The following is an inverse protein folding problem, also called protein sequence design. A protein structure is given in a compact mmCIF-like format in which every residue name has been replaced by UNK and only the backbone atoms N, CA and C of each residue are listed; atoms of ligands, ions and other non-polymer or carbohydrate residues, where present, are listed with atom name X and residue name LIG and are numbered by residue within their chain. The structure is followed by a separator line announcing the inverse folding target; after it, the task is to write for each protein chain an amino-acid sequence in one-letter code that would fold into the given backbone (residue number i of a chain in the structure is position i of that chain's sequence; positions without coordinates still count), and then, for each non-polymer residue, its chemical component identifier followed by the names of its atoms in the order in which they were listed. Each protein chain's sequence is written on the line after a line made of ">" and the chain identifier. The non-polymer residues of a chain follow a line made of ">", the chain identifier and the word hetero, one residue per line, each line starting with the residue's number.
data_IF_837620799418
#
_entry.id   IF_837620799418
#
_cell.length_a   1.000
_cell.length_b   1.000
_cell.length_c   1.000
_cell.angle_alpha   90.00
_cell.angle_beta   90.00
_cell.angle_gamma   90.00
#
_symmetry.space_group_name_H-M   'P 1'
#
loop_
_entity.id
_entity.type
_entity.pdbx_description
1 polymer ?
#
# COMPACT_ATOMS: atom_id res chain seq x y z
N UNK A 1 -20.83 -6.63 43.40
CA UNK A 1 -21.15 -5.88 42.36
C UNK A 1 -20.52 -4.61 41.67
N UNK A 2 -20.53 -3.70 43.02
CA UNK A 2 -20.35 -2.37 42.40
C UNK A 2 -18.45 -2.36 41.91
N UNK A 3 -17.77 -2.87 42.85
CA UNK A 3 -16.48 -3.10 42.21
C UNK A 3 -16.18 -4.20 41.38
N UNK A 4 -16.67 -4.99 40.69
CA UNK A 4 -16.32 -5.84 39.48
C UNK A 4 -16.99 -4.83 38.80
N UNK A 5 -18.35 -4.24 38.31
CA UNK A 5 -19.02 -3.65 37.10
C UNK A 5 -17.45 -2.32 36.86
N UNK A 6 -16.41 -1.30 38.11
CA UNK A 6 -16.14 -0.55 38.19
C UNK A 6 -14.46 -1.42 37.61
N UNK A 7 -13.85 -2.55 38.06
CA UNK A 7 -13.22 -3.08 37.26
C UNK A 7 -13.39 -3.30 35.91
N UNK A 8 -14.27 -3.91 35.50
CA UNK A 8 -14.53 -4.05 33.80
C UNK A 8 -14.97 -2.88 33.11
N UNK A 9 -14.91 -1.63 33.45
CA UNK A 9 -15.35 -0.66 33.43
C UNK A 9 -14.07 -0.02 32.88
N UNK A 10 -13.42 0.13 33.89
CA UNK A 10 -11.60 0.59 33.83
C UNK A 10 -11.06 -0.36 32.97
N UNK A 11 -11.01 -2.04 32.96
CA UNK A 11 -10.68 -2.61 32.00
C UNK A 11 -10.79 -2.20 30.75
N UNK A 12 -12.00 -2.10 30.26
CA UNK A 12 -12.37 -1.95 28.99
C UNK A 12 -11.71 -0.21 28.75
N UNK A 13 -11.20 0.95 29.01
CA UNK A 13 -11.11 1.69 29.15
C UNK A 13 -9.59 1.49 28.30
N UNK A 14 -8.57 0.89 29.40
CA UNK A 14 -7.26 0.50 28.98
C UNK A 14 -7.03 0.00 27.39
N UNK A 15 -7.93 -1.29 27.68
CA UNK A 15 -8.09 -1.85 26.30
C UNK A 15 -8.42 -1.18 24.77
N UNK A 16 -8.98 0.05 25.45
CA UNK A 16 -9.24 0.84 24.19
C UNK A 16 -8.36 1.75 23.95
N UNK A 17 -8.06 2.69 25.07
CA UNK A 17 -6.75 3.09 25.19
C UNK A 17 -5.49 2.96 24.24
N UNK A 18 -5.25 1.73 24.89
CA UNK A 18 -4.41 1.12 24.44
C UNK A 18 -4.38 0.47 22.70
N UNK A 19 -5.40 0.17 22.36
CA UNK A 19 -5.77 0.13 20.84
C UNK A 19 -5.28 1.37 19.84
N UNK A 20 -6.26 2.26 20.67
CA UNK A 20 -6.09 3.90 20.16
C UNK A 20 -4.67 4.28 19.80
N UNK A 21 -3.50 4.13 20.68
CA UNK A 21 -2.50 4.41 20.53
C UNK A 21 -1.55 2.94 19.38
N UNK A 22 -2.37 2.12 19.27
CA UNK A 22 -1.43 1.06 18.76
C UNK A 22 -1.85 1.48 17.37
N UNK A 23 -3.18 1.84 16.92
CA UNK A 23 -3.47 1.96 15.63
C UNK A 23 -2.80 3.64 15.24
N UNK A 24 -2.94 4.39 15.89
CA UNK A 24 -1.87 5.35 15.52
C UNK A 24 -0.10 5.66 15.48
N UNK A 25 0.54 5.09 16.80
CA UNK A 25 1.67 4.86 16.02
C UNK A 25 1.91 3.86 14.72
N UNK A 26 0.76 3.02 14.89
CA UNK A 26 0.97 2.00 13.04
C UNK A 26 0.74 2.99 11.59
N UNK A 27 0.14 3.65 11.71
CA UNK A 27 -0.51 4.54 11.24
C UNK A 27 0.85 6.03 10.76
N UNK A 28 1.35 6.64 12.03
CA UNK A 28 2.36 7.01 11.53
C UNK A 28 4.16 6.26 11.02
N UNK A 29 3.89 5.19 11.54
CA UNK A 29 5.15 3.82 11.02
C UNK A 29 4.43 3.65 9.29
N UNK A 30 3.21 3.95 8.90
CA UNK A 30 3.27 3.93 7.86
C UNK A 30 3.32 4.49 6.72
N UNK A 31 3.11 6.00 7.52
CA UNK A 31 3.44 7.27 6.80
C UNK A 31 4.69 7.81 6.66
N UNK A 32 5.68 7.44 7.42
CA UNK A 32 7.25 7.12 7.34
C UNK A 32 7.91 6.60 6.59
N UNK A 33 7.36 4.70 6.19
CA UNK A 33 7.64 4.05 5.17
C UNK A 33 7.06 4.89 3.76
N UNK A 34 6.12 5.07 3.29
CA UNK A 34 5.59 5.75 2.68
C UNK A 34 6.35 6.84 1.86
N UNK A 35 6.99 7.86 2.84
CA UNK A 35 7.45 8.76 2.74
C UNK A 35 9.26 8.36 1.96
N UNK A 36 9.49 7.45 2.65
CA UNK A 36 10.68 6.82 2.75
C UNK A 36 10.94 6.54 0.72
N UNK A 37 10.06 5.49 0.89
CA UNK A 37 9.67 4.54 -0.33
C UNK A 37 9.15 5.94 -1.30
N UNK A 38 8.64 6.88 -1.49
CA UNK A 38 8.66 7.62 -2.19
C UNK A 38 10.25 9.31 -2.56
N UNK A 39 10.68 9.34 -1.41
CA UNK A 39 11.76 10.28 -1.40
C UNK A 39 13.01 9.41 -2.31
N UNK A 40 12.68 7.83 -2.28
CA UNK A 40 14.26 6.77 -2.73
C UNK A 40 13.66 7.04 -4.65
N UNK A 41 11.98 6.84 -4.75
CA UNK A 41 11.63 7.47 -5.84
C UNK A 41 12.10 9.06 -6.54
N UNK A 42 11.96 9.94 -5.71
CA UNK A 42 12.28 10.96 -5.96
C UNK A 42 13.66 11.16 -6.37
N UNK A 43 14.70 10.77 -5.45
CA UNK A 43 16.14 10.69 -6.57
C UNK A 43 16.58 9.89 -8.14
N UNK A 44 15.32 8.96 -7.87
CA UNK A 44 15.17 8.78 -9.73
C UNK A 44 14.49 9.53 -10.83
N UNK A 45 13.43 10.24 -10.21
CA UNK A 45 12.16 10.83 -11.15
C UNK A 45 11.72 11.59 -10.08
N UNK A 46 11.40 12.83 -10.07
CA UNK A 46 10.34 13.67 -8.90
C UNK A 46 9.53 13.86 -9.41
N UNK A 47 9.29 14.12 -10.38
CA UNK A 47 7.92 13.88 -11.18
C UNK A 47 6.74 12.51 -10.91
N UNK A 48 7.33 11.63 -11.08
CA UNK A 48 6.83 10.34 -10.96
C UNK A 48 6.84 10.07 -9.79
N UNK A 49 7.69 10.77 -8.70
CA UNK A 49 7.29 10.75 -7.34
C UNK A 49 6.22 11.08 -6.53
N UNK A 50 5.96 12.56 -7.55
CA UNK A 50 4.79 13.45 -6.77
C UNK A 50 3.42 12.88 -7.58
N UNK A 51 4.06 12.47 -8.50
CA UNK A 51 2.88 11.92 -9.21
C UNK A 51 1.90 10.51 -8.41
N UNK A 52 2.86 9.47 -7.66
CA UNK A 52 2.53 8.79 -6.88
C UNK A 52 2.05 9.24 -5.62
N UNK A 53 2.45 10.26 -4.97
CA UNK A 53 2.60 10.82 -3.76
C UNK A 53 0.78 11.37 -3.68
N UNK A 54 0.51 12.54 -5.06
CA UNK A 54 -1.13 12.54 -5.31
C UNK A 54 -1.62 11.44 -5.21
N UNK A 55 -1.67 10.54 -6.49
CA UNK A 55 -2.42 9.36 -6.09
C UNK A 55 -2.56 8.46 -4.66
N UNK A 56 -1.54 8.78 -4.14
CA UNK A 56 -1.77 7.61 -2.42
C UNK A 56 -2.70 8.98 -1.90
N UNK A 57 -2.13 10.02 -2.14
CA UNK A 57 -3.00 11.33 -1.22
C UNK A 57 -4.49 10.75 -1.64
N UNK A 58 -5.13 11.17 -2.51
CA UNK A 58 -6.13 10.86 -3.21
C UNK A 58 -7.28 9.24 -3.04
N UNK A 59 -6.40 8.15 -2.92
CA UNK A 59 -7.10 7.32 -2.29
C UNK A 59 -7.30 7.47 -0.78
N UNK A 60 -6.13 8.21 -0.28
CA UNK A 60 -7.11 8.05 1.45
C UNK A 60 -8.12 9.03 1.49
N UNK A 61 -7.99 10.17 0.43
CA UNK A 61 -9.51 11.06 0.78
C UNK A 61 -10.71 10.75 0.31
N UNK A 62 -10.11 9.90 -0.75
CA UNK A 62 -11.47 9.48 -1.66
C UNK A 62 -12.51 7.95 -1.06
N UNK A 63 -11.35 7.23 -1.03
CA UNK A 63 -11.63 5.48 -0.91
C UNK A 63 -12.10 5.57 0.54
N UNK A 64 -11.39 6.05 1.63
CA UNK A 64 -11.74 5.23 2.88
C UNK A 64 -10.48 4.12 3.22
N UNK A 65 -9.75 4.12 2.27
CA UNK A 65 -8.63 3.27 2.92
C UNK A 65 -7.44 3.71 2.35
N UNK A 66 -6.77 3.48 3.84
CA UNK A 66 -5.43 3.88 3.47
C UNK A 66 -4.04 2.87 3.28
N UNK A 67 -3.15 4.11 3.15
CA UNK A 67 -2.17 2.94 1.48
C UNK A 67 -0.72 2.74 2.43
N UNK A 68 0.08 1.36 1.90
CA UNK A 68 1.15 1.05 2.70
C UNK A 68 1.76 0.66 1.31
N UNK A 69 2.67 1.61 0.62
CA UNK A 69 3.56 1.49 -0.09
C UNK A 69 4.65 0.34 0.14
N UNK A 70 4.83 -1.08 -0.21
CA UNK A 70 5.05 -2.13 -0.21
C UNK A 70 6.88 -2.53 -0.79
N UNK A 71 6.88 -2.02 -2.05
CA UNK A 71 7.63 -1.52 -3.11
C UNK A 71 7.93 -0.35 -3.47
N UNK A 72 8.52 0.30 -3.31
CA UNK A 72 8.70 1.49 -4.42
C UNK A 72 9.76 1.39 -5.58
N UNK A 73 11.13 2.25 -5.32
CA UNK A 73 13.00 2.22 -5.82
C UNK A 73 12.80 0.42 -5.74
N UNK A 74 13.09 -0.30 -6.50
CA UNK A 74 14.62 -1.91 -6.55
C UNK A 74 15.87 -1.49 -7.31
N UNK A 75 16.57 -2.03 -6.67
CA UNK A 75 17.89 -2.48 -7.34
C UNK A 75 17.84 -3.20 -8.36
N UNK A 76 19.14 -3.32 -8.79
CA UNK A 76 19.15 -4.08 -10.27
C UNK A 76 19.57 -5.12 -9.93
N UNK A 77 20.34 -5.58 -8.39
CA UNK A 77 20.78 -6.76 -7.90
C UNK A 77 19.96 -8.00 -7.51
N UNK A 78 18.73 -6.80 -6.64
CA UNK A 78 17.12 -7.37 -6.08
C UNK A 78 16.32 -7.77 -7.36
N UNK A 79 16.53 -7.23 -8.34
CA UNK A 79 15.67 -7.26 -9.90
C UNK A 79 16.49 -8.90 -10.35
N UNK A 80 17.91 -8.63 -10.30
CA UNK A 80 18.24 -10.24 -10.76
C UNK A 80 18.17 -11.28 -10.27
N UNK A 81 18.00 -11.24 -8.79
CA UNK A 81 17.88 -12.49 -7.67
C UNK A 81 16.13 -12.80 -8.08
N UNK A 82 15.32 -11.65 -7.61
CA UNK A 82 13.58 -11.98 -8.34
C UNK A 82 13.46 -12.81 -9.51
N UNK A 83 14.75 -12.30 -10.51
CA UNK A 83 14.34 -13.27 -11.72
C UNK A 83 15.06 -14.59 -12.35
N UNK A 84 15.85 -14.75 -11.08
CA UNK A 84 16.27 -16.16 -11.07
C UNK A 84 15.54 -17.06 -10.44
N UNK A 85 14.97 -16.75 -9.05
CA UNK A 85 13.88 -17.12 -8.41
C UNK A 85 12.52 -17.39 -9.06
N UNK A 86 12.68 -16.43 -10.01
CA UNK A 86 11.07 -17.03 -10.68
C UNK A 86 11.32 -15.97 -12.48
N UNK A 87 11.72 -16.84 -13.07
CA UNK A 87 11.83 -16.48 -14.57
C UNK A 87 10.59 -15.90 -15.30
N UNK A 88 9.67 -16.24 -14.59
CA UNK A 88 8.31 -15.24 -15.03
C UNK A 88 8.39 -13.38 -14.33
N UNK A 89 9.20 -13.17 -13.80
CA UNK A 89 9.41 -11.87 -13.25
C UNK A 89 9.90 -10.73 -14.44
N UNK A 90 9.76 -9.91 -14.41
CA UNK A 90 10.57 -8.64 -15.70
C UNK A 90 12.43 -9.09 -15.94
N UNK A 91 12.86 -8.81 -16.94
CA UNK A 91 13.88 -8.65 -16.73
C UNK A 91 14.66 -7.16 -16.17
N UNK A 92 15.87 -7.43 -15.33
CA UNK A 92 16.01 -5.60 -15.06
C UNK A 92 15.49 -4.34 -15.99
N UNK A 93 16.34 -4.62 -17.13
CA UNK A 93 16.08 -3.52 -18.09
C UNK A 93 14.61 -3.37 -18.46
N UNK A 94 13.38 -4.05 -17.89
CA UNK A 94 12.17 -4.21 -18.65
C UNK A 94 11.64 -3.93 -17.19
N UNK A 95 12.49 -4.05 -15.68
CA UNK A 95 11.74 -3.79 -14.04
C UNK A 95 11.11 -2.04 -13.67
N UNK A 96 10.33 -1.86 -13.65
CA UNK A 96 9.29 -0.40 -13.84
C UNK A 96 9.75 0.06 -12.27
N UNK A 97 10.18 -1.02 -11.36
CA UNK A 97 10.57 -0.50 -10.05
C UNK A 97 11.92 -0.25 -10.44
N UNK A 98 13.01 -1.03 -11.35
CA UNK A 98 13.77 -0.63 -11.11
C UNK A 98 14.31 0.79 -12.23
N UNK A 99 12.96 1.14 -13.12
CA UNK A 99 13.38 2.76 -13.40
C UNK A 99 12.89 4.05 -12.49
N UNK A 100 11.85 3.29 -11.65
CA UNK A 100 11.57 4.17 -10.42
C UNK A 100 9.98 4.44 -10.87
N UNK A 101 9.37 3.93 -11.83
CA UNK A 101 7.77 3.87 -12.81
C UNK A 101 6.89 3.04 -12.05
N UNK A 102 7.17 2.40 -11.24
CA UNK A 102 6.26 1.65 -10.26
C UNK A 102 6.25 1.72 -8.82
N UNK A 103 4.95 1.65 -8.15
CA UNK A 103 5.12 1.19 -7.07
C UNK A 103 3.95 0.37 -6.42
N UNK A 104 4.31 -0.64 -5.57
CA UNK A 104 3.46 -1.81 -5.13
C UNK A 104 2.86 -1.14 -3.83
N UNK A 105 1.36 -1.57 -3.69
CA UNK A 105 0.54 -1.12 -2.05
C UNK A 105 -0.25 -2.05 -1.94
N UNK A 106 -0.11 -1.97 -0.56
CA UNK A 106 -1.39 -2.95 0.21
C UNK A 106 -2.29 -1.78 0.89
N UNK A 107 -3.53 -2.17 0.58
CA UNK A 107 -4.85 -1.19 0.89
C UNK A 107 -5.28 -1.73 2.68
N UNK A 108 -5.56 -0.85 3.33
CA UNK A 108 -6.04 -1.08 4.87
C UNK A 108 -6.98 -0.38 5.61
N UNK A 109 -8.11 -0.62 6.00
CA UNK A 109 -8.99 -0.22 6.60
C UNK A 109 -9.41 -0.82 7.95
N UNK A 110 -9.58 0.15 9.17
CA UNK A 110 -9.84 -0.28 10.35
C UNK A 110 -11.49 -0.36 10.63
N UNK A 111 -12.10 -1.69 10.87
CA UNK A 111 -13.52 -1.47 11.00
C UNK A 111 -13.55 -2.21 12.40
N UNK A 112 -14.62 -1.20 12.97
CA UNK A 112 -14.23 -1.93 14.51
C UNK A 112 -13.01 -2.26 15.14
N UNK A 113 -12.44 -3.00 15.77
CA UNK A 113 -11.44 -3.62 16.37
C UNK A 113 -10.49 -4.35 15.28
N UNK A 114 -11.24 -4.64 14.33
CA UNK A 114 -10.68 -5.39 12.50
C UNK A 114 -10.06 -4.68 11.97
N UNK A 115 -9.37 -4.93 10.93
CA UNK A 115 -8.49 -4.42 10.02
C UNK A 115 -8.88 -5.14 8.77
N UNK A 116 -9.23 -4.68 7.50
CA UNK A 116 -9.57 -5.08 6.68
C UNK A 116 -8.01 -4.71 5.38
N UNK A 117 -7.63 -5.95 4.91
CA UNK A 117 -6.12 -5.95 4.67
C UNK A 117 -6.63 -6.37 2.56
N UNK A 118 -6.16 -5.45 1.70
CA UNK A 118 -6.14 -6.09 1.01
C UNK A 118 -4.70 -5.88 0.22
N UNK A 119 -3.97 -7.09 -0.32
CA UNK A 119 -2.61 -7.61 -0.56
C UNK A 119 -2.67 -8.34 -1.47
N UNK A 120 -1.35 -8.67 -2.12
CA UNK A 120 -1.15 -9.23 -3.75
C UNK A 120 -2.29 -10.46 -3.42
N UNK A 121 -2.64 -11.79 -2.43
CA UNK A 121 -3.39 -12.53 -2.67
C UNK A 121 -4.79 -12.42 -2.92
N UNK A 122 -5.11 -11.28 -2.43
CA UNK A 122 -6.70 -10.69 -2.55
C UNK A 122 -7.22 -10.56 -4.13
N UNK A 123 -8.35 -11.06 -4.29
CA UNK A 123 -9.28 -10.75 -5.68
C UNK A 123 -8.52 -9.57 -6.29
N UNK A 124 -8.82 -9.12 -7.70
CA UNK A 124 -9.04 -8.23 -8.58
C UNK A 124 -10.51 -7.28 -8.50
N UNK A 125 -11.27 -8.28 -8.04
CA UNK A 125 -12.99 -8.00 -8.03
C UNK A 125 -12.50 -7.21 -6.43
N UNK A 126 -12.45 -7.19 -5.67
CA UNK A 126 -12.22 -6.75 -4.29
C UNK A 126 -11.50 -5.46 -4.54
N UNK A 127 -10.22 -5.22 -5.16
CA UNK A 127 -9.74 -4.02 -5.60
C UNK A 127 -10.63 -3.47 -6.84
N UNK A 128 -11.43 -3.71 -7.29
CA UNK A 128 -12.53 -2.92 -8.08
C UNK A 128 -13.86 -2.26 -7.64
N UNK A 129 -13.99 -3.46 -6.30
CA UNK A 129 -14.94 -2.72 -5.26
C UNK A 129 -14.33 -1.57 -4.39
N UNK A 130 -12.81 -1.42 -3.90
CA UNK A 130 -12.30 -0.03 -3.44
C UNK A 130 -12.56 1.30 -4.00
N UNK A 131 -12.43 1.62 -5.60
CA UNK A 131 -12.62 2.40 -6.33
C UNK A 131 -11.16 2.82 -6.84
N UNK A 132 -10.26 2.39 -6.13
CA UNK A 132 -8.40 2.72 -6.42
C UNK A 132 -7.84 2.68 -7.79
N UNK A 133 -8.54 1.60 -8.73
CA UNK A 133 -8.25 1.35 -9.89
C UNK A 133 -8.62 2.62 -10.86
N UNK A 134 -10.12 3.00 -10.25
CA UNK A 134 -10.61 4.31 -11.03
C UNK A 134 -9.41 5.73 -10.33
N UNK A 135 -9.38 5.38 -9.38
CA UNK A 135 -8.61 7.23 -9.16
C UNK A 135 -7.26 6.86 -9.92
N UNK A 136 -6.26 5.21 -9.98
CA UNK A 136 -5.54 5.47 -10.50
C UNK A 136 -5.78 5.92 -12.34
N UNK A 137 -6.73 5.79 -13.00
CA UNK A 137 -6.42 6.42 -14.33
C UNK A 137 -6.39 8.14 -14.34
N UNK A 138 -6.92 8.65 -13.26
CA UNK A 138 -6.93 10.04 -13.34
C UNK A 138 -5.05 10.71 -13.52
N UNK A 139 -4.57 9.66 -12.51
CA UNK A 139 -2.91 9.74 -12.63
C UNK A 139 -2.36 8.89 -14.40
N UNK A 140 -3.01 8.49 -15.38
CA UNK A 140 -2.36 7.90 -16.24
C UNK A 140 -1.33 6.21 -15.50
N UNK A 141 -1.87 6.11 -14.38
CA UNK A 141 -1.62 4.50 -14.09
C UNK A 141 -1.82 3.51 -14.65
N UNK A 142 -1.02 2.81 -14.95
CA UNK A 142 -1.17 1.18 -15.19
C UNK A 142 -1.87 0.53 -14.25
N UNK A 143 -2.79 -0.17 -13.77
CA UNK A 143 -3.13 -1.01 -12.61
C UNK A 143 -2.79 -2.59 -13.41
N UNK A 144 -2.09 -3.01 -12.52
CA UNK A 144 -1.89 -4.68 -12.56
C UNK A 144 -2.85 -5.36 -12.59
N UNK A 145 -3.64 -4.80 -12.06
CA UNK A 145 -5.06 -6.09 -12.01
C UNK A 145 -5.69 -5.98 -13.70
N UNK A 146 -4.89 -5.13 -14.19
CA UNK A 146 -5.61 -5.50 -15.96
C UNK A 146 -4.94 -5.96 -16.97
N UNK A 147 -3.72 -6.88 -16.08
CA UNK A 147 -2.91 -7.78 -16.63
C UNK A 147 -3.24 -9.35 -17.42
N UNK A 148 -3.35 -9.86 -18.50
CA UNK A 148 -3.96 -10.80 -18.91
C UNK A 148 -3.93 -11.87 -18.46
N UNK A 149 -2.43 -12.28 -17.91
CA UNK A 149 -1.99 -13.64 -17.74
C UNK A 149 -1.31 -13.31 -16.71
N UNK A 150 -1.15 -12.46 -15.52
CA UNK A 150 -0.67 -12.28 -14.78
C UNK A 150 -1.36 -11.71 -13.33
N UNK A 151 -1.31 -12.11 -12.00
CA UNK A 151 -2.67 -11.08 -11.30
C UNK A 151 -1.24 -10.71 -10.80
N UNK A 152 -1.63 -9.66 -10.48
CA UNK A 152 -1.25 -8.38 -9.16
C UNK A 152 -1.82 -7.65 -9.54
N UNK A 153 -2.75 -7.17 -8.51
CA UNK A 153 -3.45 -6.23 -8.42
C UNK A 153 -3.11 -5.36 -7.39
N UNK A 154 -2.02 -5.30 -6.38
CA UNK A 154 -1.26 -4.80 -5.81
C UNK A 154 -0.02 -3.68 -6.83
N UNK A 155 0.18 -3.67 -7.45
CA UNK A 155 0.82 -2.85 -8.61
C UNK A 155 0.35 -1.70 -9.42
N UNK A 156 1.06 -0.85 -9.32
CA UNK A 156 0.93 0.59 -10.69
C UNK A 156 2.08 0.82 -10.84
N UNK A 157 2.20 1.29 -12.36
CA UNK A 157 3.48 1.86 -12.93
C UNK A 157 2.27 2.69 -13.61
N UNK A 158 3.80 3.35 -14.23
CA UNK A 158 3.29 4.90 -15.34
C UNK A 158 4.28 4.44 -16.63
N UNK A 159 3.07 4.59 -17.64
CA UNK A 159 2.83 4.31 -18.91
C UNK A 159 4.39 4.38 -19.97
#
# INVERSE_FOLDING_TARGET
>A
MIRHLLNTFILLIIVTVGYVCYTIIYDLRVHIINRSELNDLAGINADYAARFERFVNDIENESGWKVKIISGLRSRDEQIQLKRDNPRNAAVSKSRHVLGRAIDINLYKRVGLSTLLLKKSSSKASWRKTGVPEIAKRYQLLWGGTYRNYHDPVHFEIN
#
